data_IF_572131291461
#
_entry.id   IF_572131291461
#
_cell.length_a   1.000
_cell.length_b   1.000
_cell.length_c   1.000
_cell.angle_alpha   90.00
_cell.angle_beta   90.00
_cell.angle_gamma   90.00
#
_symmetry.space_group_name_H-M   'P 1'
#
loop_
_entity.id
_entity.type
_entity.pdbx_description
1 polymer ?
#
# COMPACT_ATOMS: atom_id res chain seq x y z
N UNK A 1 58.15 -68.27 58.70
CA UNK A 1 57.21 -68.78 58.23
C UNK A 1 56.14 -67.46 57.56
N UNK A 2 56.32 -66.97 56.12
CA UNK A 2 55.48 -65.88 56.04
C UNK A 2 54.95 -66.43 54.58
N UNK A 3 53.97 -66.30 53.98
CA UNK A 3 53.51 -66.26 52.67
C UNK A 3 53.18 -64.75 52.11
N UNK A 4 53.52 -64.89 50.48
CA UNK A 4 53.00 -63.95 50.13
C UNK A 4 52.30 -63.91 49.23
N UNK A 5 51.10 -63.46 49.34
CA UNK A 5 50.29 -63.08 48.51
C UNK A 5 50.28 -61.78 47.59
N UNK A 6 50.56 -62.15 46.23
CA UNK A 6 50.19 -61.51 44.32
C UNK A 6 49.50 -61.06 44.54
N UNK A 7 49.07 -59.27 44.71
CA UNK A 7 47.36 -58.84 44.39
C UNK A 7 47.83 -58.80 42.53
N UNK A 8 47.03 -58.89 41.85
CA UNK A 8 47.34 -58.36 40.58
C UNK A 8 46.25 -57.34 40.54
N UNK A 9 46.40 -56.30 40.24
CA UNK A 9 45.83 -55.21 39.51
C UNK A 9 45.53 -54.82 38.58
N UNK A 10 43.82 -55.80 37.64
CA UNK A 10 43.87 -54.82 36.88
C UNK A 10 43.58 -53.40 36.38
N UNK A 11 43.81 -52.87 35.58
CA UNK A 11 43.71 -51.45 35.08
C UNK A 11 42.58 -51.46 34.17
N UNK A 12 41.29 -50.61 34.41
CA UNK A 12 40.43 -50.41 33.65
C UNK A 12 40.52 -49.28 33.17
N UNK A 13 40.21 -49.45 32.05
CA UNK A 13 40.57 -47.67 31.31
C UNK A 13 39.13 -47.89 30.85
N UNK A 14 39.02 -46.44 31.92
CA UNK A 14 37.87 -45.78 31.42
C UNK A 14 37.50 -44.85 30.43
N UNK A 15 37.23 -44.87 28.90
CA UNK A 15 37.07 -43.97 27.93
C UNK A 15 35.93 -42.74 27.89
N UNK A 16 36.75 -41.90 28.76
CA UNK A 16 35.95 -40.77 28.76
C UNK A 16 35.71 -40.11 27.36
N UNK A 17 34.24 -40.46 26.75
CA UNK A 17 33.73 -39.81 25.44
C UNK A 17 34.20 -37.93 25.81
N UNK A 18 34.66 -36.84 25.60
CA UNK A 18 34.34 -35.95 25.65
C UNK A 18 33.20 -35.26 24.49
N UNK A 19 32.13 -35.61 24.94
CA UNK A 19 31.21 -35.20 24.42
C UNK A 19 31.11 -33.48 24.01
N UNK A 20 31.77 -33.22 22.98
CA UNK A 20 31.41 -31.66 22.51
C UNK A 20 30.38 -30.99 22.41
N UNK A 21 29.96 -30.34 23.36
CA UNK A 21 28.49 -29.76 23.36
C UNK A 21 28.65 -29.04 21.60
N UNK A 22 27.53 -29.21 21.27
CA UNK A 22 27.08 -29.08 19.89
C UNK A 22 26.61 -27.34 20.67
N UNK A 23 27.82 -26.37 20.37
CA UNK A 23 27.02 -25.04 20.06
C UNK A 23 26.03 -25.09 19.68
N UNK A 24 24.69 -25.07 20.46
CA UNK A 24 23.73 -24.74 19.48
C UNK A 24 23.48 -22.87 19.61
N UNK A 25 24.30 -22.29 18.07
CA UNK A 25 24.47 -21.50 17.75
C UNK A 25 22.16 -21.03 17.81
N UNK A 26 22.24 -20.19 18.60
CA UNK A 26 21.27 -19.53 19.04
C UNK A 26 21.14 -18.40 17.89
N UNK A 27 19.85 -19.07 17.16
CA UNK A 27 19.19 -18.23 15.87
C UNK A 27 19.32 -16.83 15.84
N UNK A 28 20.06 -16.18 15.99
CA UNK A 28 19.59 -14.35 16.15
C UNK A 28 17.95 -14.05 15.96
N UNK A 29 17.63 -13.39 16.32
CA UNK A 29 16.50 -13.00 16.41
C UNK A 29 16.48 -11.61 15.85
N UNK A 30 15.61 -11.09 14.41
CA UNK A 30 15.85 -9.74 14.07
C UNK A 30 14.30 -9.38 14.49
N UNK A 31 14.65 -7.92 14.92
CA UNK A 31 12.85 -7.04 15.56
C UNK A 31 13.41 -6.50 14.55
N UNK A 32 11.93 -5.74 13.22
CA UNK A 32 11.88 -5.08 12.31
C UNK A 32 10.85 -3.69 12.73
N UNK A 33 10.77 -2.65 13.21
CA UNK A 33 10.48 -1.68 12.84
C UNK A 33 9.25 -1.30 11.50
N UNK A 34 8.01 -1.20 11.78
CA UNK A 34 6.80 -1.53 10.95
C UNK A 34 6.37 -0.02 11.28
N UNK A 35 6.15 0.67 10.27
CA UNK A 35 5.64 2.04 10.67
C UNK A 35 4.65 2.32 9.48
N UNK A 36 3.74 3.29 9.97
CA UNK A 36 2.13 3.62 8.77
C UNK A 36 1.11 4.42 9.52
N UNK A 37 0.68 5.26 8.58
CA UNK A 37 -0.20 6.64 9.15
C UNK A 37 -1.94 5.60 9.12
N UNK A 38 -1.52 4.49 8.80
CA UNK A 38 -3.31 3.49 9.23
C UNK A 38 -3.63 3.23 10.34
N UNK A 39 -4.88 3.50 11.15
CA UNK A 39 -5.16 3.19 12.48
C UNK A 39 -5.17 1.66 12.59
N UNK A 40 -5.20 1.33 14.03
CA UNK A 40 -4.80 0.11 14.70
C UNK A 40 -5.97 -0.75 14.41
N UNK A 41 -7.75 0.21 14.21
CA UNK A 41 -8.74 -0.89 14.37
C UNK A 41 -8.87 -0.12 12.56
N UNK A 42 -8.29 -0.35 11.63
CA UNK A 42 -8.53 -0.14 10.18
C UNK A 42 -8.34 -1.47 9.61
N UNK A 43 -9.73 -1.60 8.47
CA UNK A 43 -9.92 -2.71 8.19
C UNK A 43 -8.13 -3.37 7.26
N UNK A 44 -7.17 -1.77 6.75
CA UNK A 44 -6.22 -2.36 6.17
C UNK A 44 -5.11 -2.50 7.30
N UNK A 45 -5.32 -2.22 8.54
CA UNK A 45 -4.41 -3.18 9.72
C UNK A 45 -4.34 -4.17 9.55
N UNK A 46 -5.92 -4.74 9.87
CA UNK A 46 -6.11 -6.17 10.65
C UNK A 46 -6.15 -6.70 9.51
N UNK A 47 -5.96 -6.68 7.86
CA UNK A 47 -6.58 -7.69 7.47
C UNK A 47 -5.10 -7.87 6.03
N UNK A 48 -4.83 -6.94 6.24
CA UNK A 48 -3.17 -6.53 5.26
C UNK A 48 -1.98 -6.96 6.06
N UNK A 49 -1.90 -5.63 6.71
CA UNK A 49 -0.68 -5.51 7.61
C UNK A 49 -0.32 -6.54 8.45
N UNK A 50 -1.29 -6.58 9.69
CA UNK A 50 -1.07 -7.63 10.39
C UNK A 50 -0.97 -8.89 9.90
N UNK A 51 -1.70 -9.69 8.53
CA UNK A 51 -1.49 -10.81 8.75
C UNK A 51 -0.34 -11.27 8.01
N UNK A 52 0.13 -9.83 6.66
CA UNK A 52 1.26 -9.99 6.23
C UNK A 52 2.46 -10.20 7.18
N UNK A 53 2.67 -9.35 8.52
CA UNK A 53 3.55 -9.63 9.26
C UNK A 53 3.74 -10.67 10.17
N UNK A 54 2.53 -11.55 10.32
CA UNK A 54 2.64 -12.69 11.22
C UNK A 54 2.80 -13.73 10.33
N UNK A 55 2.47 -13.83 9.18
CA UNK A 55 3.15 -14.90 8.15
C UNK A 55 4.67 -14.66 7.81
N UNK A 56 5.22 -13.47 7.65
CA UNK A 56 6.58 -13.17 8.01
C UNK A 56 7.85 -13.86 9.59
N UNK A 57 6.98 -13.77 10.34
CA UNK A 57 7.31 -14.27 11.62
C UNK A 57 7.36 -15.99 11.47
N UNK A 58 6.05 -16.38 11.19
CA UNK A 58 6.24 -17.80 11.17
C UNK A 58 6.55 -18.21 10.06
N UNK A 59 6.87 -17.80 8.73
CA UNK A 59 8.36 -18.47 7.71
C UNK A 59 9.36 -18.88 8.11
N UNK A 60 10.01 -17.25 9.07
CA UNK A 60 10.90 -17.53 9.62
C UNK A 60 11.17 -18.08 10.86
N UNK A 61 10.24 -19.19 11.12
CA UNK A 61 10.43 -19.58 12.67
C UNK A 61 10.74 -18.64 13.23
N UNK A 62 10.05 -17.69 13.34
CA UNK A 62 10.29 -16.83 14.87
C UNK A 62 11.25 -16.10 14.73
N UNK A 63 12.46 -16.31 14.00
CA UNK A 63 13.52 -14.81 13.68
C UNK A 63 13.34 -13.89 13.43
N UNK A 64 12.50 -13.59 12.70
CA UNK A 64 11.50 -12.03 12.37
C UNK A 64 11.06 -12.20 12.84
N UNK A 65 10.90 -10.77 14.26
CA UNK A 65 9.61 -9.82 14.91
C UNK A 65 9.40 -8.73 14.68
N UNK A 66 8.38 -8.50 14.80
CA UNK A 66 7.78 -6.96 14.42
C UNK A 66 7.55 -6.39 15.37
N UNK A 67 8.31 -5.11 15.87
CA UNK A 67 7.76 -3.69 16.25
C UNK A 67 6.76 -2.62 15.76
N UNK A 68 5.32 -2.95 15.59
CA UNK A 68 4.53 -2.38 14.88
C UNK A 68 3.86 -0.61 15.40
N UNK A 69 4.55 -0.22 14.50
CA UNK A 69 3.75 1.45 15.25
C UNK A 69 2.69 2.15 14.13
N UNK A 70 1.12 1.62 14.04
CA UNK A 70 -0.05 2.50 13.59
C UNK A 70 0.32 3.56 13.73
N UNK A 71 -0.71 4.41 13.09
CA UNK A 71 -1.08 5.90 13.12
C UNK A 71 -0.01 6.49 13.82
N UNK A 72 1.09 6.64 12.78
CA UNK A 72 2.37 7.65 13.20
C UNK A 72 3.14 7.91 14.37
N UNK A 73 2.76 6.54 15.16
CA UNK A 73 2.89 6.42 16.14
C UNK A 73 4.69 6.50 16.63
N UNK A 74 5.70 6.73 15.57
CA UNK A 74 7.08 7.21 15.69
C UNK A 74 7.61 8.82 15.41
N UNK A 75 5.80 9.57 15.21
CA UNK A 75 6.37 10.98 14.72
C UNK A 75 6.42 11.34 13.60
N UNK A 76 5.94 12.30 13.43
CA UNK A 76 6.38 12.74 11.59
C UNK A 76 4.82 12.53 11.05
N UNK A 77 4.98 12.90 9.67
CA UNK A 77 3.75 13.13 8.92
C UNK A 77 3.70 11.82 7.59
N UNK A 78 2.83 11.74 6.91
CA UNK A 78 2.49 10.65 6.02
C UNK A 78 3.57 10.61 4.91
N UNK A 79 4.12 12.08 4.54
CA UNK A 79 4.65 12.75 3.62
C UNK A 79 6.13 12.34 3.65
N UNK A 80 6.26 11.78 4.77
CA UNK A 80 7.90 11.55 5.74
C UNK A 80 7.93 10.08 5.94
N UNK A 81 6.85 9.34 5.41
CA UNK A 81 7.47 8.13 5.74
C UNK A 81 8.15 7.30 4.54
N UNK A 82 8.31 7.40 3.81
CA UNK A 82 8.95 7.18 2.46
C UNK A 82 10.76 7.71 3.22
N UNK A 83 10.97 8.60 3.41
CA UNK A 83 12.46 9.05 3.53
C UNK A 83 12.45 8.58 5.47
N UNK A 84 11.81 7.93 6.21
CA UNK A 84 12.05 7.50 7.41
C UNK A 84 12.24 6.06 7.21
N UNK A 85 12.16 5.13 6.16
CA UNK A 85 12.70 4.06 6.09
C UNK A 85 13.87 4.50 5.26
N UNK A 86 14.10 5.18 3.86
CA UNK A 86 15.25 5.40 3.65
C UNK A 86 16.23 5.85 4.42
N UNK A 87 16.26 6.56 5.18
CA UNK A 87 17.19 7.02 6.51
C UNK A 87 17.22 6.11 7.87
N UNK A 88 16.48 4.88 7.30
CA UNK A 88 17.05 4.00 8.48
C UNK A 88 16.14 4.53 10.26
N UNK A 89 15.47 5.39 10.41
CA UNK A 89 14.47 5.70 11.60
C UNK A 89 13.85 4.19 11.51
N UNK A 90 13.14 3.90 10.70
CA UNK A 90 12.21 3.00 10.99
C UNK A 90 12.44 1.80 9.48
N UNK A 91 12.89 0.07 9.78
CA UNK A 91 13.13 -0.72 8.86
C UNK A 91 12.02 -0.86 7.80
N UNK A 92 10.66 -1.30 7.78
CA UNK A 92 9.37 -1.00 6.84
C UNK A 92 8.97 0.19 7.47
N UNK A 93 8.11 0.57 5.44
CA UNK A 93 7.05 1.68 6.00
C UNK A 93 6.04 0.75 4.93
N UNK A 94 4.48 1.17 5.18
CA UNK A 94 3.71 1.53 4.11
C UNK A 94 3.33 2.80 3.79
N UNK A 95 3.58 3.15 3.13
CA UNK A 95 3.02 4.44 2.33
C UNK A 95 2.37 4.59 0.57
N UNK A 96 1.77 6.29 0.87
CA UNK A 96 1.53 6.78 -0.44
C UNK A 96 2.97 7.48 -1.10
N UNK A 97 3.60 7.01 -2.41
CA UNK A 97 4.40 7.38 -3.07
C UNK A 97 4.21 8.97 -3.54
N UNK A 98 2.54 8.99 -3.76
CA UNK A 98 2.10 9.82 -4.34
C UNK A 98 1.88 11.21 -3.02
N UNK A 99 2.46 10.67 -1.71
CA UNK A 99 2.24 11.86 -0.86
C UNK A 99 3.47 12.94 -1.12
N UNK A 100 4.60 12.75 -1.93
CA UNK A 100 6.04 13.32 -2.65
C UNK A 100 5.92 13.55 -3.59
N UNK A 101 4.69 14.96 -4.28
CA UNK A 101 4.19 14.79 -5.56
C UNK A 101 5.29 15.30 -6.32
N UNK A 102 5.58 14.41 -7.46
CA UNK A 102 6.61 14.57 -8.63
C UNK A 102 7.86 14.03 -8.17
N UNK A 103 7.62 12.99 -7.33
CA UNK A 103 9.40 11.96 -6.42
C UNK A 103 9.15 11.08 -7.75
N UNK A 104 8.31 10.40 -7.34
CA UNK A 104 7.92 9.41 -8.29
C UNK A 104 7.29 9.30 -9.62
N UNK A 105 7.92 10.00 -10.44
CA UNK A 105 6.80 10.33 -11.67
C UNK A 105 6.05 9.33 -12.57
N UNK A 106 7.09 8.43 -12.86
CA UNK A 106 6.46 6.91 -13.97
C UNK A 106 5.36 6.23 -13.36
N UNK A 107 5.63 6.04 -11.98
CA UNK A 107 4.71 5.28 -11.42
C UNK A 107 3.17 5.90 -11.24
N UNK A 108 3.24 6.83 -11.14
CA UNK A 108 1.94 7.77 -10.98
C UNK A 108 1.06 7.51 -12.39
N UNK A 109 1.63 6.96 -13.31
CA UNK A 109 0.68 6.06 -14.64
C UNK A 109 -0.19 5.72 -14.14
N UNK A 110 -0.59 4.49 -12.78
CA UNK A 110 -1.17 4.04 -12.13
C UNK A 110 -2.74 4.76 -11.36
N UNK A 111 -2.28 5.98 -11.30
CA UNK A 111 -3.44 7.24 -10.78
C UNK A 111 -3.83 7.34 -11.79
N UNK A 112 -3.66 7.56 -13.14
CA UNK A 112 -4.74 8.14 -14.04
C UNK A 112 -5.71 8.05 -14.18
N UNK A 113 -6.90 8.94 -14.33
CA UNK A 113 -8.36 8.20 -14.54
C UNK A 113 -8.86 7.26 -15.24
N UNK A 114 -9.42 6.75 -14.66
CA UNK A 114 -9.98 5.05 -15.93
C UNK A 114 -9.65 4.37 -15.84
N UNK A 115 -7.76 4.33 -15.62
CA UNK A 115 -7.20 3.31 -15.84
C UNK A 115 -7.35 1.81 -15.52
N UNK A 116 -8.15 1.52 -13.93
CA UNK A 116 -8.50 0.48 -13.24
C UNK A 116 -9.56 -0.28 -13.17
N UNK A 117 -9.36 -1.53 -13.15
CA UNK A 117 -11.05 -2.01 -13.23
C UNK A 117 -10.81 -2.97 -11.24
N UNK A 118 -9.50 -3.15 -10.80
CA UNK A 118 -9.52 -4.23 -9.89
C UNK A 118 -8.41 -3.89 -9.37
N UNK A 119 -8.32 -4.02 -7.72
CA UNK A 119 -7.11 -3.88 -7.40
C UNK A 119 -6.00 -4.65 -7.40
N UNK A 120 -6.35 -5.70 -7.38
CA UNK A 120 -5.11 -7.33 -7.64
C UNK A 120 -4.59 -7.56 -8.80
N UNK A 121 -5.53 -7.16 -10.15
CA UNK A 121 -4.93 -7.45 -11.24
C UNK A 121 -3.89 -6.25 -11.69
N UNK A 122 -4.50 -4.81 -11.39
CA UNK A 122 -3.61 -3.17 -11.04
C UNK A 122 -2.67 -3.42 -10.53
N UNK A 123 -2.07 -4.24 -9.70
CA UNK A 123 -1.14 -4.26 -8.05
C UNK A 123 -0.52 -5.17 -9.00
N UNK A 124 -0.52 -6.32 -9.65
CA UNK A 124 0.26 -7.25 -9.98
C UNK A 124 1.03 -6.25 -11.46
N UNK A 125 0.42 -5.76 -12.41
CA UNK A 125 0.65 -4.71 -13.38
C UNK A 125 1.73 -3.97 -13.26
N UNK A 126 1.17 -3.01 -11.55
CA UNK A 126 2.29 -1.99 -10.89
C UNK A 126 3.37 -2.75 -10.89
N UNK A 127 3.53 -4.09 -9.85
CA UNK A 127 4.90 -4.53 -9.87
C UNK A 127 5.70 -4.72 -10.97
N UNK A 128 5.06 -5.47 -11.96
CA UNK A 128 5.65 -6.07 -13.32
C UNK A 128 5.96 -4.04 -13.86
N UNK A 129 5.35 -3.87 -13.95
CA UNK A 129 5.88 -2.46 -14.60
C UNK A 129 6.78 -1.78 -13.83
N UNK A 130 7.03 -1.73 -12.69
CA UNK A 130 8.06 -1.25 -12.06
C UNK A 130 9.54 -2.07 -12.39
N UNK A 131 9.06 -3.45 -12.40
CA UNK A 131 10.48 -4.26 -12.39
C UNK A 131 10.62 -3.47 -14.39
N UNK A 132 10.33 -3.38 -15.12
CA UNK A 132 10.12 -2.91 -16.28
C UNK A 132 10.67 -1.90 -17.03
N UNK A 133 10.07 -1.09 -16.27
CA UNK A 133 10.12 0.34 -16.65
C UNK A 133 10.85 1.69 -15.78
N UNK A 134 10.45 0.93 -14.61
CA UNK A 134 11.03 2.17 -13.61
C UNK A 134 11.63 1.55 -12.24
N UNK A 135 12.55 0.77 -12.44
CA UNK A 135 13.52 -0.15 -10.63
C UNK A 135 14.57 0.89 -10.62
N UNK A 136 14.51 2.14 -10.95
CA UNK A 136 15.36 3.06 -10.14
C UNK A 136 14.58 4.19 -9.51
N UNK A 137 13.20 4.20 -9.70
CA UNK A 137 12.48 4.79 -8.93
C UNK A 137 12.67 4.87 -7.25
N UNK A 138 12.89 3.39 -6.95
CA UNK A 138 12.66 3.17 -5.56
C UNK A 138 14.09 2.74 -5.26
N UNK A 139 15.20 2.85 -5.53
CA UNK A 139 16.58 2.34 -5.63
C UNK A 139 17.32 3.05 -4.57
N UNK A 140 16.64 3.93 -3.43
CA UNK A 140 17.04 4.11 -2.33
C UNK A 140 16.53 3.22 -1.11
N UNK A 141 15.55 2.19 -1.66
CA UNK A 141 15.01 0.89 -0.31
C UNK A 141 14.87 0.18 -0.86
N UNK A 142 14.69 -1.02 -0.68
CA UNK A 142 14.29 -2.44 -0.59
C UNK A 142 12.79 -2.69 -1.17
N UNK A 143 12.34 -2.65 -2.05
CA UNK A 143 10.55 -2.79 -2.15
C UNK A 143 10.32 -4.00 -2.20
N UNK A 144 9.13 -4.23 -1.11
CA UNK A 144 8.99 -5.43 -0.32
C UNK A 144 7.28 -5.88 -1.49
N UNK A 145 6.76 -4.48 -1.56
CA UNK A 145 5.63 -4.55 -2.70
C UNK A 145 4.66 -3.23 -3.00
N UNK A 146 4.24 -3.58 -4.02
CA UNK A 146 3.75 -2.32 -5.03
C UNK A 146 2.16 -2.87 -5.08
N UNK A 147 0.84 -1.83 -4.58
CA UNK A 147 -0.04 -1.91 -4.86
C UNK A 147 -1.03 -0.76 -5.24
N UNK A 148 -2.49 -0.82 -5.02
CA UNK A 148 -3.15 -0.13 -5.34
C UNK A 148 -4.39 -0.28 -5.14
N UNK A 149 -5.51 1.09 -4.40
CA UNK A 149 -6.70 0.11 -3.47
C UNK A 149 -7.77 0.35 -4.44
N UNK A 150 -8.98 -0.17 -4.09
CA UNK A 150 -10.29 -0.74 -4.61
C UNK A 150 -10.61 0.79 -5.46
N UNK A 151 -11.97 0.68 -6.39
CA UNK A 151 -12.00 1.62 -6.76
C UNK A 151 -12.37 2.85 -6.22
N UNK A 152 -12.41 3.97 -6.48
CA UNK A 152 -12.26 5.31 -5.60
C UNK A 152 -13.78 5.55 -6.11
N UNK A 153 -14.36 6.68 -4.85
CA UNK A 153 -15.83 6.69 -4.21
C UNK A 153 -15.29 8.40 -4.49
N UNK A 154 -16.71 9.12 -4.99
CA UNK A 154 -16.70 10.68 -4.47
C UNK A 154 -18.06 10.91 -3.31
N UNK A 155 -17.44 11.36 -2.26
CA UNK A 155 -18.01 11.48 -0.92
C UNK A 155 -18.63 12.78 -0.61
N UNK A 156 -19.41 13.22 -0.39
CA UNK A 156 -20.00 14.71 -0.06
C UNK A 156 -20.76 14.89 1.35
N UNK A 157 -20.22 15.96 2.25
CA UNK A 157 -21.23 16.25 3.19
C UNK A 157 -22.46 16.66 3.19
N UNK A 158 -23.06 17.63 1.98
CA UNK A 158 -23.82 18.21 2.05
C UNK A 158 -25.00 18.34 0.28
N UNK A 159 -24.38 17.78 -0.27
CA UNK A 159 -24.90 18.26 -2.47
C UNK A 159 -24.35 16.50 -2.54
N UNK A 160 -25.53 16.23 -2.90
CA UNK A 160 -25.71 14.91 -3.62
C UNK A 160 -24.99 15.19 -5.21
N UNK A 161 -23.78 14.26 -5.77
CA UNK A 161 -23.37 14.40 -6.91
C UNK A 161 -23.96 13.23 -8.01
N UNK A 162 -24.54 13.73 -8.93
CA UNK A 162 -25.20 12.46 -10.01
C UNK A 162 -24.62 12.52 -11.08
N UNK A 163 -24.11 13.44 -11.20
CA UNK A 163 -23.03 13.60 -12.57
C UNK A 163 -21.84 14.46 -12.60
N UNK A 164 -20.83 14.95 -13.58
CA UNK A 164 -19.70 15.68 -13.07
C UNK A 164 -19.83 16.77 -13.21
N UNK A 165 -21.09 17.61 -13.52
CA UNK A 165 -21.05 18.91 -13.42
C UNK A 165 -21.88 19.39 -11.98
N UNK A 166 -22.03 18.20 -11.34
CA UNK A 166 -22.40 18.79 -9.56
C UNK A 166 -20.44 18.80 -9.03
N UNK A 167 -19.86 18.52 -9.23
CA UNK A 167 -18.80 18.84 -8.71
C UNK A 167 -18.15 19.85 -8.70
N UNK A 168 -18.86 21.15 -9.35
CA UNK A 168 -18.57 22.48 -10.15
C UNK A 168 -18.66 23.09 -8.25
N UNK A 169 -17.27 23.92 -8.20
CA UNK A 169 -17.34 24.57 -7.18
C UNK A 169 -17.23 24.36 -5.54
N UNK A 170 -17.35 22.54 -5.75
CA UNK A 170 -17.10 21.92 -4.48
C UNK A 170 -15.81 21.59 -3.80
N UNK A 171 -15.46 22.48 -2.88
CA UNK A 171 -13.39 22.21 -2.32
C UNK A 171 -13.67 20.09 -2.43
N UNK A 172 -13.34 19.50 -2.82
CA UNK A 172 -13.08 18.48 -2.89
C UNK A 172 -11.54 17.65 -2.64
N UNK A 173 -11.46 17.12 -1.45
CA UNK A 173 -10.29 16.85 -0.69
C UNK A 173 -9.55 15.67 -2.54
N UNK A 174 -8.59 15.60 -2.85
CA UNK A 174 -7.39 14.74 -3.63
C UNK A 174 -6.44 13.80 -2.93
N UNK A 175 -5.90 12.80 -3.03
CA UNK A 175 -5.17 11.89 -2.19
C UNK A 175 -3.28 12.47 -2.73
N UNK A 176 -3.42 12.60 -4.14
CA UNK A 176 -2.08 13.01 -4.43
C UNK A 176 -2.48 14.19 -5.75
N UNK A 177 -1.45 14.21 -6.34
CA UNK A 177 -1.39 15.28 -7.90
C UNK A 177 -1.93 14.98 -9.11
N UNK A 178 -2.31 14.03 -9.51
CA UNK A 178 -3.42 13.06 -10.55
C UNK A 178 -4.30 13.42 -10.16
N UNK A 179 -4.93 13.12 -8.82
CA UNK A 179 -6.19 12.73 -8.65
C UNK A 179 -6.80 14.11 -8.41
N UNK A 180 -5.66 15.71 -7.77
CA UNK A 180 -6.20 16.71 -7.69
C UNK A 180 -6.46 17.40 -9.10
N UNK A 181 -5.71 16.88 -10.07
CA UNK A 181 -5.79 17.03 -11.58
C UNK A 181 -7.05 17.27 -11.72
N UNK A 182 -7.63 15.52 -11.87
CA UNK A 182 -8.89 14.75 -12.18
C UNK A 182 -10.26 15.59 -11.29
N UNK A 183 -10.26 16.13 -10.22
CA UNK A 183 -10.92 16.42 -9.30
C UNK A 183 -11.21 18.43 -10.54
N UNK A 184 -9.89 18.87 -10.43
CA UNK A 184 -10.30 20.51 -10.96
C UNK A 184 -10.84 20.20 -12.71
N UNK A 185 -10.11 18.98 -13.55
CA UNK A 185 -10.74 19.47 -14.64
C UNK A 185 -12.24 18.90 -14.77
N UNK A 186 -12.80 18.25 -13.48
CA UNK A 186 -14.04 18.03 -13.24
C UNK A 186 -15.02 19.24 -12.76
N UNK A 187 -14.00 20.22 -12.60
CA UNK A 187 -14.85 21.67 -12.54
C UNK A 187 -14.71 22.07 -10.78
N UNK A 188 -14.34 21.03 -9.92
CA UNK A 188 -14.19 21.34 -8.60
C UNK A 188 -12.56 21.91 -7.90
N UNK A 189 -13.04 22.83 -6.83
CA UNK A 189 -11.96 23.38 -6.14
C UNK A 189 -11.03 22.25 -5.78
N UNK A 190 -9.68 21.54 -5.75
CA UNK A 190 -9.42 20.39 -5.56
C UNK A 190 -8.27 20.69 -4.25
N UNK A 191 -8.57 20.46 -3.37
CA UNK A 191 -7.71 20.27 -1.84
C UNK A 191 -6.75 19.16 -1.40
N UNK A 192 -4.97 19.37 -2.12
CA UNK A 192 -4.56 18.42 -1.16
C UNK A 192 -4.45 18.02 -0.29
N UNK A 193 -4.55 17.16 0.44
CA UNK A 193 -4.05 16.65 1.53
C UNK A 193 -3.68 15.14 2.24
N UNK A 194 -3.36 14.48 2.85
CA UNK A 194 -3.04 13.31 3.74
C UNK A 194 -4.47 12.67 4.11
N UNK A 195 -4.56 11.37 4.19
CA UNK A 195 -5.68 10.85 4.52
C UNK A 195 -6.16 11.60 6.17
N UNK A 196 -5.49 10.95 6.89
CA UNK A 196 -5.53 11.96 8.22
C UNK A 196 -6.04 12.69 8.25
N UNK A 197 -6.28 13.62 7.59
CA UNK A 197 -6.27 14.92 7.57
C UNK A 197 -8.08 15.06 7.56
N UNK A 198 -8.41 14.31 6.70
CA UNK A 198 -9.83 14.68 6.02
C UNK A 198 -10.88 14.61 7.23
N UNK A 199 -10.72 13.83 8.02
CA UNK A 199 -12.02 14.72 9.09
C UNK A 199 -12.05 15.54 10.04
N UNK A 200 -10.75 15.93 10.15
CA UNK A 200 -10.88 17.03 10.74
C UNK A 200 -11.45 18.75 9.63
N UNK A 201 -10.44 18.60 8.78
CA UNK A 201 -11.06 19.37 7.17
C UNK A 201 -12.81 19.23 6.82
N UNK A 202 -13.47 17.90 7.04
CA UNK A 202 -14.70 18.05 6.32
C UNK A 202 -15.44 18.57 7.90
N UNK A 203 -15.56 18.51 8.90
CA UNK A 203 -15.78 18.93 10.32
C UNK A 203 -15.77 20.22 10.22
N UNK A 204 -15.12 20.91 9.79
CA UNK A 204 -14.73 22.56 9.57
C UNK A 204 -15.11 22.84 8.58
N UNK A 205 -15.67 22.50 7.71
CA UNK A 205 -16.20 22.84 6.13
C UNK A 205 -15.10 23.56 5.70
N UNK A 206 -14.01 23.14 5.79
CA UNK A 206 -13.05 23.40 4.94
C UNK A 206 -12.93 22.84 3.53
N UNK A 207 -13.54 21.34 3.36
CA UNK A 207 -13.69 20.55 2.03
C UNK A 207 -15.01 20.09 2.10
N UNK A 208 -15.69 20.32 0.99
CA UNK A 208 -17.21 19.94 0.82
C UNK A 208 -17.00 18.75 0.70
N UNK A 209 -16.24 17.72 0.05
CA UNK A 209 -16.24 16.18 0.28
C UNK A 209 -14.56 15.85 0.20
N UNK A 210 -14.76 14.72 -0.05
CA UNK A 210 -13.53 13.50 -0.36
C UNK A 210 -13.39 12.78 -1.40
N UNK A 211 -12.83 12.34 -2.06
CA UNK A 211 -12.59 11.24 -2.92
C UNK A 211 -11.27 9.77 -2.12
N UNK A 212 -11.88 9.02 -1.76
CA UNK A 212 -11.80 7.55 -0.99
C UNK A 212 -12.13 6.91 -1.57
N UNK A 213 -11.82 5.11 -1.48
CA UNK A 213 -12.44 4.33 -1.37
C UNK A 213 -13.37 3.79 -0.51
N UNK A 214 -13.69 2.82 -0.58
CA UNK A 214 -14.82 2.54 0.33
C UNK A 214 -14.01 1.83 1.75
N UNK A 215 -13.55 1.00 1.35
CA UNK A 215 -12.79 0.57 2.69
C UNK A 215 -11.93 1.04 3.72
N UNK A 216 -11.43 2.56 3.41
CA UNK A 216 -11.22 2.83 4.26
C UNK A 216 -12.01 4.29 4.95
N UNK A 217 -13.59 3.90 4.77
CA UNK A 217 -14.21 5.08 4.99
C UNK A 217 -14.67 4.92 6.72
N UNK A 218 -14.59 3.38 7.06
CA UNK A 218 -15.00 3.12 8.50
C UNK A 218 -13.93 3.68 9.30
N UNK A 219 -12.34 4.05 8.94
CA UNK A 219 -11.00 4.05 9.62
C UNK A 219 -11.19 5.75 9.64
N UNK A 220 -11.77 6.45 8.83
CA UNK A 220 -11.50 7.74 9.27
C UNK A 220 -12.75 8.56 9.00
N UNK A 221 -13.78 7.56 9.31
CA UNK A 221 -15.46 7.74 9.93
C UNK A 221 -16.37 8.71 8.95
N UNK A 222 -15.67 9.05 7.62
CA UNK A 222 -16.23 9.58 6.21
C UNK A 222 -17.79 9.67 6.61
N UNK A 223 -18.54 8.65 6.59
CA UNK A 223 -19.69 7.48 6.49
C UNK A 223 -20.52 8.72 7.70
N UNK A 224 -19.47 9.53 8.89
CA UNK A 224 -20.08 10.32 9.86
C UNK A 224 -20.48 11.44 9.40
N UNK A 225 -19.34 12.04 8.75
CA UNK A 225 -19.56 13.39 7.90
C UNK A 225 -19.99 13.67 7.08
N UNK A 226 -20.17 12.66 5.72
CA UNK A 226 -20.55 12.75 4.56
C UNK A 226 -22.20 11.95 4.58
N UNK A 227 -22.77 12.28 3.47
CA UNK A 227 -24.94 12.09 3.74
C UNK A 227 -24.99 11.42 2.14
N UNK A 228 -23.78 11.90 1.28
CA UNK A 228 -23.88 11.14 0.11
C UNK A 228 -22.88 11.00 -0.74
N UNK A 229 -22.83 10.02 -1.51
CA UNK A 229 -21.55 8.87 -1.96
C UNK A 229 -22.13 8.70 -3.38
N UNK A 230 -20.75 9.06 -4.65
CA UNK A 230 -21.45 8.70 -6.20
C UNK A 230 -20.14 7.58 -6.09
N UNK A 231 -20.68 6.40 -6.58
CA UNK A 231 -20.41 5.22 -6.95
C UNK A 231 -20.20 4.91 -8.09
N UNK A 232 -19.47 4.40 -9.00
CA UNK A 232 -19.19 3.88 -10.30
C UNK A 232 -19.42 2.28 -10.84
N UNK A 233 -19.96 1.99 -11.77
CA UNK A 233 -20.24 1.06 -12.27
C UNK A 233 -19.37 -0.54 -11.82
N UNK A 234 -19.39 -1.35 -11.66
CA UNK A 234 -18.25 -2.42 -11.56
C UNK A 234 -17.84 -3.26 -12.65
N UNK A 235 -18.76 -2.69 -13.34
CA UNK A 235 -18.12 -3.17 -14.79
C UNK A 235 -17.42 -2.47 -15.79
N UNK A 236 -17.39 -0.67 -14.53
CA UNK A 236 -16.58 -0.04 -15.82
C UNK A 236 -15.17 0.39 -15.03
N UNK A 237 -14.55 1.03 -15.55
CA UNK A 237 -13.06 1.19 -14.92
C UNK A 237 -13.29 2.56 -13.84
N UNK A 238 -12.54 2.83 -12.86
CA UNK A 238 -12.92 3.28 -11.86
C UNK A 238 -12.38 4.69 -11.92
N UNK A 239 -12.87 5.49 -11.59
CA UNK A 239 -12.42 6.91 -11.14
C UNK A 239 -11.07 7.31 -11.15
N UNK A 240 -10.85 6.70 -10.36
CA UNK A 240 -9.94 6.78 -9.79
C UNK A 240 -8.46 5.52 -8.65
N UNK A 241 -6.95 5.13 -8.55
CA UNK A 241 -7.29 4.66 -7.47
C UNK A 241 -5.53 5.24 -7.34
N UNK A 242 -5.08 4.83 -6.40
CA UNK A 242 -3.59 5.58 -5.49
C UNK A 242 -2.70 4.43 -5.63
N UNK A 243 -1.57 4.47 -5.50
CA UNK A 243 -0.44 4.00 -5.39
C UNK A 243 0.16 3.66 -4.31
N UNK A 244 0.23 2.23 -3.42
CA UNK A 244 1.32 2.26 -2.52
C UNK A 244 2.68 1.30 -2.32
N UNK A 245 3.66 1.91 -1.56
CA UNK A 245 4.89 0.91 -1.62
C UNK A 245 4.60 0.37 0.02
N UNK A 246 5.23 -0.49 -0.01
CA UNK A 246 6.07 -1.11 0.78
C UNK A 246 7.15 -0.87 1.00
N UNK A 247 8.45 -0.36 1.73
CA UNK A 247 9.29 -0.48 1.59
C UNK A 247 10.06 -0.40 2.71
N UNK A 248 11.21 -0.84 2.44
CA UNK A 248 12.24 -1.46 3.46
C UNK A 248 13.61 -0.78 3.68
N UNK A 249 14.07 -0.45 4.31
CA UNK A 249 15.79 0.40 4.30
C UNK A 249 16.28 -0.86 4.11
N UNK A 250 16.97 -0.07 3.02
CA UNK A 250 18.55 -1.31 2.02
C UNK A 250 19.18 -1.56 3.06
N UNK A 251 19.77 -0.96 3.73
CA UNK A 251 21.38 -1.02 4.11
C UNK A 251 20.86 -2.25 5.66
N UNK A 252 19.15 -2.19 6.23
CA UNK A 252 18.62 -3.05 7.06
C UNK A 252 17.93 -4.21 6.92
N UNK A 253 17.66 -4.07 5.32
CA UNK A 253 18.13 -5.82 4.53
C UNK A 253 19.06 -6.04 3.99
N UNK A 254 19.93 -5.52 3.85
CA UNK A 254 21.24 -5.96 2.88
C UNK A 254 21.92 -6.41 4.52
N UNK A 255 21.62 -6.17 5.36
CA UNK A 255 22.38 -6.74 6.66
C UNK A 255 21.91 -8.25 7.20
N UNK A 256 20.35 -8.49 6.71
CA UNK A 256 20.01 -9.47 6.66
C UNK A 256 21.09 -10.65 6.71
N UNK A 257 20.83 -11.65 7.53
CA UNK A 257 21.73 -13.41 6.91
C UNK A 257 20.55 -13.56 5.67
N UNK A 258 21.47 -14.69 4.78
CA UNK A 258 20.70 -14.55 3.44
C UNK A 258 19.88 -15.71 4.14
N UNK A 259 19.64 -16.42 4.89
CA UNK A 259 17.97 -17.25 4.96
C UNK A 259 17.09 -16.04 5.30
N UNK A 260 16.74 -15.01 5.93
CA UNK A 260 16.13 -14.44 6.50
C UNK A 260 16.04 -13.37 5.32
N UNK A 261 16.99 -12.92 4.61
CA UNK A 261 16.84 -12.62 2.91
C UNK A 261 15.70 -13.15 2.31
N UNK A 262 15.95 -14.27 1.87
CA UNK A 262 14.94 -15.60 1.38
C UNK A 262 13.86 -15.38 1.86
N UNK A 263 13.36 -15.56 3.24
CA UNK A 263 12.21 -15.32 3.84
C UNK A 263 11.58 -14.41 3.75
N UNK A 264 12.11 -12.79 3.52
CA UNK A 264 11.48 -11.69 3.31
C UNK A 264 11.29 -11.64 2.05
N UNK A 265 12.20 -12.34 0.99
CA UNK A 265 11.78 -12.06 -0.75
C UNK A 265 10.73 -12.92 -1.13
N UNK A 266 10.54 -13.87 -0.12
CA UNK A 266 9.32 -15.28 -0.59
C UNK A 266 8.11 -14.09 -0.30
N UNK A 267 8.03 -12.94 0.83
CA UNK A 267 6.73 -12.55 1.34
C UNK A 267 6.72 -10.90 0.36
N UNK A 268 7.38 -11.02 -0.60
CA UNK A 268 7.41 -9.73 -1.24
C UNK A 268 6.60 -9.89 -3.14
N UNK A 269 7.12 -9.06 -3.62
CA UNK A 269 7.10 -9.19 -5.04
C UNK A 269 6.02 -9.18 -5.32
N UNK A 270 5.06 -9.63 -6.64
CA UNK A 270 4.03 -9.64 -7.24
C UNK A 270 3.37 -10.80 -6.26
N UNK A 271 3.11 -11.32 -5.88
CA UNK A 271 2.38 -12.15 -5.21
C UNK A 271 1.98 -11.62 -3.49
N UNK A 272 2.90 -10.94 -2.80
CA UNK A 272 2.87 -9.69 -2.03
C UNK A 272 2.03 -8.86 -2.33
N UNK A 273 2.41 -8.03 -3.94
CA UNK A 273 1.29 -6.85 -4.26
C UNK A 273 0.03 -7.32 -4.41
N UNK A 274 -0.28 -8.38 -5.33
CA UNK A 274 -1.27 -9.06 -5.40
C UNK A 274 -2.38 -8.97 -4.26
N UNK A 275 -1.58 -9.69 -3.33
CA UNK A 275 -2.46 -10.18 -1.83
C UNK A 275 -2.67 -8.91 -1.26
N UNK A 276 -2.29 -8.11 -1.21
CA UNK A 276 -2.76 -6.86 -0.41
C UNK A 276 -3.58 -5.91 -1.44
N UNK A 277 -3.29 -5.61 -2.50
CA UNK A 277 -4.24 -5.31 -3.46
C UNK A 277 -6.25 -5.83 -3.39
N UNK A 278 -6.03 -6.90 -3.64
CA UNK A 278 -7.03 -8.00 -3.78
C UNK A 278 -7.96 -7.73 -1.76
N UNK A 279 -6.92 -7.50 -0.89
CA UNK A 279 -6.99 -7.82 0.20
C UNK A 279 -7.59 -6.07 0.97
N UNK A 280 -7.04 -5.44 0.05
CA UNK A 280 -7.64 -3.60 0.34
C UNK A 280 -8.89 -3.86 -0.66
N UNK A 281 -8.91 -3.75 -1.36
CA UNK A 281 -10.42 -4.08 -1.95
C UNK A 281 -11.65 -4.76 -1.69
N UNK A 282 -11.17 -5.71 -1.17
CA UNK A 282 -11.94 -6.95 -0.52
C UNK A 282 -12.83 -6.33 0.88
N UNK A 283 -12.26 -5.39 1.49
CA UNK A 283 -13.16 -4.49 2.49
C UNK A 283 -13.45 -3.42 1.75
N UNK A 284 -14.35 -3.37 0.70
CA UNK A 284 -15.15 -2.41 0.16
C UNK A 284 -16.42 -2.61 0.77
N UNK A 285 -17.15 -3.57 0.56
CA UNK A 285 -18.31 -4.18 1.01
C UNK A 285 -18.73 -3.55 2.49
N UNK A 286 -17.59 -3.63 3.78
CA UNK A 286 -17.26 -3.44 4.88
C UNK A 286 -17.93 -1.47 5.07
N UNK A 287 -17.01 -1.12 3.99
CA UNK A 287 -17.18 0.68 4.51
C UNK A 287 -18.49 1.01 3.31
N UNK A 288 -19.02 0.29 2.18
CA UNK A 288 -20.13 0.99 1.98
C UNK A 288 -21.61 0.61 2.93
N UNK A 289 -21.19 -0.74 3.34
CA UNK A 289 -22.39 -1.10 4.86
C UNK A 289 -22.21 -0.06 5.85
N UNK A 290 -21.35 0.38 6.02
CA UNK A 290 -21.17 1.51 7.47
C UNK A 290 -21.68 3.00 6.88
N UNK A 291 -22.02 3.35 5.37
CA UNK A 291 -22.67 4.24 5.21
C UNK A 291 -23.84 3.92 5.02
N UNK A 292 -24.40 2.76 4.75
CA UNK A 292 -25.62 2.09 4.31
C UNK A 292 -26.32 2.19 5.21
N UNK A 293 -25.99 1.52 6.34
CA UNK A 293 -26.63 1.51 8.06
C UNK A 293 -26.70 2.52 8.79
N UNK A 294 -26.03 3.84 8.45
CA UNK A 294 -26.59 5.28 8.59
C UNK A 294 -27.54 6.25 7.90
N UNK A 295 -28.16 5.55 7.17
CA UNK A 295 -29.19 6.02 6.02
C UNK A 295 -28.48 7.01 4.78
N UNK A 296 -27.48 7.21 4.87
CA UNK A 296 -26.57 7.81 3.58
C UNK A 296 -27.16 7.38 2.32
N UNK A 297 -27.13 8.41 1.18
CA UNK A 297 -27.15 8.18 0.01
C UNK A 297 -26.20 7.80 -1.01
N UNK A 298 -26.37 6.62 -1.44
CA UNK A 298 -25.46 6.03 -2.37
C UNK A 298 -26.32 6.19 -4.22
N UNK A 299 -25.46 7.17 -4.78
CA UNK A 299 -25.66 7.10 -5.89
C UNK A 299 -24.63 6.35 -6.97
N UNK A 300 -25.51 5.25 -7.70
CA UNK A 300 -24.09 4.46 -8.95
C UNK A 300 -24.54 5.23 -9.91
N UNK A 301 -23.54 5.54 -10.40
CA UNK A 301 -23.14 6.33 -11.67
C UNK A 301 -23.79 5.37 -12.86
N UNK A 302 -24.60 5.70 -13.33
CA UNK A 302 -25.06 4.96 -14.95
C UNK A 302 -23.83 5.29 -15.70
N UNK A 303 -23.77 4.17 -16.76
CA UNK A 303 -22.39 4.05 -18.11
C UNK A 303 -22.50 5.34 -18.70
N UNK A 304 -23.62 5.92 -18.83
CA UNK A 304 -23.63 7.34 -20.05
C UNK A 304 -22.80 8.26 -19.04
N UNK A 305 -23.02 8.45 -17.44
CA UNK A 305 -22.88 9.43 -16.84
C UNK A 305 -21.14 9.12 -16.39
N UNK A 306 -20.89 7.88 -16.28
CA UNK A 306 -19.19 7.18 -16.47
C UNK A 306 -18.45 7.88 -17.83
N UNK A 307 -19.18 7.69 -18.82
CA UNK A 307 -18.59 8.15 -20.54
C UNK A 307 -18.55 9.53 -20.37
N UNK A 308 -19.67 10.43 -19.27
CA UNK A 308 -19.37 11.85 -19.36
C UNK A 308 -17.76 12.38 -18.25
N UNK A 309 -17.63 11.36 -17.18
CA UNK A 309 -16.78 11.80 -16.43
C UNK A 309 -15.23 11.76 -17.44
N UNK A 310 -15.23 10.30 -17.82
CA UNK A 310 -14.02 9.82 -18.71
C UNK A 310 -13.41 10.79 -20.05
N UNK A 311 -14.98 11.40 -20.73
CA UNK A 311 -14.48 12.60 -21.54
C UNK A 311 -13.79 14.21 -21.07
N UNK A 312 -14.71 14.05 -20.05
CA UNK A 312 -14.06 15.21 -19.26
C UNK A 312 -12.11 15.34 -18.58
N UNK A 313 -12.26 13.89 -18.48
CA UNK A 313 -10.55 14.06 -17.58
C UNK A 313 -9.87 13.86 -18.53
N UNK A 314 -10.06 13.19 -19.96
CA UNK A 314 -9.14 12.75 -20.87
C UNK A 314 -7.71 13.36 -21.27
N UNK A 315 -7.83 14.40 -20.89
CA UNK A 315 -6.40 15.79 -21.42
C UNK A 315 -5.58 15.35 -20.07
N UNK A 316 -5.88 14.87 -19.35
CA UNK A 316 -5.14 14.32 -17.98
C UNK A 316 -4.07 13.12 -18.72
N UNK A 317 -4.47 12.30 -19.18
CA UNK A 317 -3.81 11.47 -19.88
C UNK A 317 -2.69 12.05 -21.05
N UNK A 318 -2.87 13.21 -21.45
CA UNK A 318 -1.94 13.76 -21.88
C UNK A 318 -0.91 14.68 -21.74
N UNK A 319 -1.72 15.17 -20.68
CA UNK A 319 -0.82 16.11 -19.66
C UNK A 319 0.25 15.18 -19.05
N UNK A 320 0.25 14.34 -18.44
CA UNK A 320 0.80 12.81 -17.86
C UNK A 320 2.07 12.77 -18.97
N UNK A 321 1.74 12.15 -19.98
CA UNK A 321 2.78 11.76 -21.47
C UNK A 321 3.77 13.22 -21.56
N UNK A 322 3.12 14.15 -21.74
CA UNK A 322 3.98 15.69 -21.82
C UNK A 322 4.93 16.08 -20.30
N UNK A 323 3.96 15.59 -19.47
CA UNK A 323 5.46 15.79 -18.40
C UNK A 323 6.30 14.68 -18.34
N UNK A 324 5.88 13.28 -18.66
CA UNK A 324 7.32 12.24 -18.92
C UNK A 324 8.22 12.88 -19.76
N UNK A 325 7.42 13.59 -21.06
CA UNK A 325 8.83 13.38 -21.99
C UNK A 325 9.42 14.57 -22.00
N UNK A 326 9.04 15.82 -20.95
CA UNK A 326 9.82 16.65 -20.54
C UNK A 326 10.78 16.70 -19.80
N UNK A 327 10.17 15.35 -19.09
CA UNK A 327 11.97 14.74 -17.86
C UNK A 327 12.72 13.89 -18.78
N UNK A 328 12.49 13.42 -20.30
CA UNK A 328 13.24 12.74 -20.70
C UNK A 328 12.83 11.38 -21.18
N UNK A 329 11.76 11.27 -20.15
CA UNK A 329 11.26 9.59 -20.51
C UNK A 329 10.08 9.72 -21.75
N UNK A 330 9.87 8.10 -22.29
CA UNK A 330 8.97 7.82 -23.85
C UNK A 330 7.70 8.04 -22.96
N UNK A 331 6.56 8.81 -22.63
CA UNK A 331 5.81 9.23 -21.87
C UNK A 331 3.94 8.03 -22.81
N UNK A 332 4.23 8.49 -23.74
CA UNK A 332 3.08 7.72 -24.60
C UNK A 332 3.28 6.01 -24.62
N UNK A 333 4.51 5.78 -24.37
CA UNK A 333 5.45 4.51 -24.18
C UNK A 333 4.90 3.60 -22.55
N UNK A 334 5.87 4.54 -21.98
CA UNK A 334 4.98 3.79 -20.38
C UNK A 334 3.37 4.12 -19.96
N UNK A 335 2.80 5.25 -20.57
CA UNK A 335 1.28 4.62 -20.61
C UNK A 335 0.24 2.99 -21.17
N UNK A 336 1.27 3.29 -22.74
CA UNK A 336 0.43 2.47 -23.54
C UNK A 336 1.04 0.56 -22.89
N UNK A 337 2.52 0.97 -21.89
CA UNK A 337 2.89 -0.51 -21.43
C UNK A 337 2.18 -0.47 -19.89
N UNK A 338 1.34 0.63 -19.28
CA UNK A 338 0.85 0.36 -18.10
C UNK A 338 -0.33 -0.34 -18.65
N UNK A 339 -1.12 0.45 -19.56
CA UNK A 339 -2.52 -0.31 -19.68
C UNK A 339 -2.18 -1.44 -20.75
N UNK A 340 -1.34 -2.21 -20.95
CA UNK A 340 -1.25 -3.66 -21.33
C UNK A 340 -1.19 -4.35 -20.57
N UNK A 341 -0.11 -4.02 -19.35
CA UNK A 341 0.02 -4.96 -18.30
C UNK A 341 -1.24 -4.92 -17.35
N UNK A 342 -2.13 -4.17 -17.25
CA UNK A 342 -3.31 -4.14 -16.79
C UNK A 342 -4.41 -5.02 -17.19
N UNK A 343 -4.55 -4.43 -18.71
CA UNK A 343 -4.88 -5.82 -19.60
C UNK A 343 -5.03 -7.09 -19.55
N UNK A 344 -3.40 -7.77 -19.36
CA UNK A 344 -2.63 -8.83 -18.83
C UNK A 344 -3.23 -9.40 -17.86
N UNK A 345 -2.63 -8.86 -16.66
CA UNK A 345 -3.54 -8.97 -15.22
C UNK A 345 -4.46 -9.05 -15.16
N UNK A 346 -5.60 -8.54 -16.10
CA UNK A 346 -6.97 -8.74 -15.84
C UNK A 346 -7.62 -10.04 -16.32
N UNK A 347 -7.24 -10.39 -17.36
CA UNK A 347 -7.96 -11.83 -18.55
C UNK A 347 -7.81 -12.84 -17.46
N UNK A 348 -7.67 -13.08 -15.81
CA UNK A 348 -7.54 -13.97 -15.12
C UNK A 348 -8.51 -14.35 -14.12
#
# INVERSE_FOLDING_TARGET
MIQRRTLVQGAAATVATLGTPLAAFGQQTVTLKFHTFMQPMSNVWLTMHKPWMEKVEKDSGGRIKFEAYPAMQLGGTPVQLYDQARDGVVDIVWTLPGNTAGRFPRIEVFELPFIMNNAEATSKAYWEYFQTQCPDEFKETHVIALQVHGPGVIHTANKAVKNAADLRGLKMRGPTRQVTKLLGSLGATPVGMPLPGIPDALSKGTIDGAVIPWEVVPSVKVHELTKFHGEFPADMPAIYTTTFVMAMNKARYDGLSADLKRVIDANSGMSASAFLGRTQQGNDPIGRKSATDRGNTIHTFTRAETEDFIKRSAAIDDEWVADMDKRGFKGAQLLSSAKALIAKHGRG
#
